data_IF_186039314635
#
_entry.id   IF_186039314635
#
_cell.length_a   1.000
_cell.length_b   1.000
_cell.length_c   1.000
_cell.angle_alpha   90.00
_cell.angle_beta   90.00
_cell.angle_gamma   90.00
#
_symmetry.space_group_name_H-M   'P 1'
#
loop_
_entity.id
_entity.type
_entity.pdbx_description
1 polymer ?
#
# COMPACT_ATOMS: atom_id res chain seq x y z
N UNK A 1 -3.02 25.97 2.59
CA UNK A 1 -2.44 25.16 2.08
C UNK A 1 -3.43 24.56 1.31
N UNK A 2 -3.89 24.29 -0.07
CA UNK A 2 -4.58 23.21 -0.29
C UNK A 2 -4.07 21.80 -0.53
N UNK A 3 -5.07 21.15 0.00
CA UNK A 3 -4.85 19.56 0.20
C UNK A 3 -5.01 19.20 -1.44
N UNK A 4 -3.65 18.39 -2.17
CA UNK A 4 -3.67 17.88 -3.41
C UNK A 4 -4.99 16.66 -3.43
N UNK A 5 -6.39 17.39 -4.27
CA UNK A 5 -7.75 16.29 -4.59
C UNK A 5 -6.59 15.84 -5.97
N UNK A 6 -6.29 14.52 -5.80
CA UNK A 6 -6.03 13.96 -6.61
C UNK A 6 -5.20 12.31 -6.11
N UNK A 7 -5.27 11.66 -7.03
CA UNK A 7 -4.96 9.96 -7.48
C UNK A 7 -3.43 10.38 -8.14
N UNK A 8 -2.61 10.16 -7.26
CA UNK A 8 -0.99 9.89 -8.13
C UNK A 8 -0.43 8.29 -8.36
N UNK A 9 -0.20 8.37 -9.35
CA UNK A 9 0.54 7.00 -9.84
C UNK A 9 1.64 7.04 -9.20
N UNK A 10 2.39 5.82 -9.08
CA UNK A 10 3.72 5.26 -8.94
C UNK A 10 3.99 4.01 -9.44
N UNK A 11 5.04 4.35 -10.83
CA UNK A 11 5.66 2.92 -10.76
C UNK A 11 6.90 2.54 -10.08
N UNK A 12 7.00 1.93 -9.85
CA UNK A 12 8.18 1.10 -8.67
C UNK A 12 8.34 -0.32 -9.14
N UNK A 13 10.03 -0.66 -10.08
CA UNK A 13 10.16 -2.06 -9.92
C UNK A 13 10.81 -2.72 -8.59
N UNK A 14 10.18 -4.10 -8.36
CA UNK A 14 10.54 -4.49 -6.96
C UNK A 14 11.13 -6.11 -7.00
N UNK A 15 11.81 -6.23 -6.31
CA UNK A 15 12.40 -8.12 -6.70
C UNK A 15 11.14 -8.53 -6.65
N UNK A 16 11.40 -9.78 -7.41
CA UNK A 16 10.61 -10.80 -7.89
C UNK A 16 9.97 -11.42 -6.67
N UNK A 17 10.83 -12.00 -5.58
CA UNK A 17 10.65 -12.39 -4.16
C UNK A 17 9.52 -11.59 -3.32
N UNK A 18 9.40 -9.89 -3.86
CA UNK A 18 8.67 -9.46 -2.97
C UNK A 18 7.16 -9.50 -3.71
N UNK A 19 7.10 -9.48 -4.91
CA UNK A 19 6.06 -9.60 -6.27
C UNK A 19 4.87 -11.32 -5.59
N UNK A 20 5.97 -12.39 -5.32
CA UNK A 20 5.01 -13.39 -5.32
C UNK A 20 4.77 -13.39 -3.58
N UNK A 21 5.17 -12.39 -2.58
CA UNK A 21 4.98 -12.67 -1.63
C UNK A 21 3.43 -11.88 -1.11
N UNK A 22 3.22 -10.11 -2.04
CA UNK A 22 2.21 -9.69 -2.03
C UNK A 22 1.07 -10.15 -2.71
N UNK A 23 1.60 -10.83 -3.62
CA UNK A 23 0.14 -12.20 -4.65
C UNK A 23 -0.19 -13.12 -3.43
N UNK A 24 0.37 -13.37 -2.78
CA UNK A 24 0.20 -14.59 -1.88
C UNK A 24 -0.94 -13.78 -0.71
N UNK A 25 -0.42 -12.88 0.00
CA UNK A 25 -1.06 -11.56 0.76
C UNK A 25 -2.02 -11.71 0.62
N UNK A 26 -2.59 -11.04 -0.84
CA UNK A 26 -3.59 -10.43 -1.56
C UNK A 26 -4.72 -11.76 -1.96
N UNK A 27 -4.07 -12.57 -2.38
CA UNK A 27 -5.18 -13.50 -2.54
C UNK A 27 -5.67 -14.34 -0.94
N UNK A 28 -4.85 -14.89 -0.05
CA UNK A 28 -4.96 -14.71 1.24
C UNK A 28 -6.57 -13.78 1.79
N UNK A 29 -6.22 -12.49 2.00
CA UNK A 29 -7.04 -11.34 2.69
C UNK A 29 -8.15 -11.23 2.10
N UNK A 30 -8.17 -11.56 0.44
CA UNK A 30 -9.62 -10.56 -0.43
C UNK A 30 -10.63 -11.98 -0.10
N UNK A 31 -10.76 -12.95 0.14
CA UNK A 31 -11.88 -13.83 0.42
C UNK A 31 -12.13 -13.71 1.72
N UNK A 32 -11.33 -13.32 2.84
CA UNK A 32 -12.02 -12.62 4.20
C UNK A 32 -12.25 -11.20 4.43
N UNK A 33 -12.03 -10.52 2.84
CA UNK A 33 -12.85 -9.15 3.17
C UNK A 33 -11.78 -7.95 4.59
N UNK A 34 -10.36 -9.01 4.61
CA UNK A 34 -9.35 -8.15 5.67
C UNK A 34 -8.57 -7.30 5.27
N UNK A 35 -9.11 -5.73 5.32
CA UNK A 35 -8.26 -4.84 4.78
C UNK A 35 -6.50 -4.47 5.48
N UNK A 36 -5.71 -4.28 4.74
CA UNK A 36 -5.71 -4.39 3.38
C UNK A 36 -5.51 -5.24 2.57
N UNK A 37 -6.40 -5.60 1.40
CA UNK A 37 -6.89 -6.88 0.91
C UNK A 37 -6.50 -7.33 -0.34
N UNK A 38 -6.16 -5.71 -1.22
CA UNK A 38 -5.37 -5.66 -2.41
C UNK A 38 -3.79 -5.53 -2.72
N UNK A 39 -3.44 -6.38 -3.92
CA UNK A 39 -1.64 -5.27 -4.00
C UNK A 39 -1.52 -3.97 -3.79
N UNK A 40 -2.32 -3.42 -4.03
CA UNK A 40 -2.57 -1.72 -3.98
C UNK A 40 -2.93 -1.48 -2.61
N UNK A 41 -3.89 -1.52 -2.01
CA UNK A 41 -4.17 -1.44 -0.11
C UNK A 41 -2.86 -2.16 0.46
N UNK A 42 -2.57 -2.84 0.18
CA UNK A 42 -1.23 -3.59 0.63
C UNK A 42 -0.08 -2.73 1.14
N UNK A 43 -0.35 -2.30 -0.71
CA UNK A 43 1.58 -1.53 -0.83
C UNK A 43 1.25 0.29 -0.46
N UNK A 44 -0.35 1.13 -0.47
CA UNK A 44 -0.79 2.04 0.32
C UNK A 44 -0.32 2.04 1.52
N UNK A 45 -1.22 1.06 2.10
CA UNK A 45 -1.02 1.19 3.57
C UNK A 45 0.65 0.97 4.22
N UNK A 46 0.90 0.21 3.26
CA UNK A 46 2.34 -0.09 3.91
C UNK A 46 3.65 1.06 3.96
N UNK A 47 3.13 2.00 2.65
CA UNK A 47 3.89 2.97 2.76
C UNK A 47 3.22 4.07 3.13
N UNK A 48 2.05 4.15 3.87
CA UNK A 48 1.46 5.17 4.84
C UNK A 48 1.98 5.10 6.02
N UNK A 49 1.78 3.78 6.54
CA UNK A 49 2.63 3.12 7.96
C UNK A 49 4.03 3.53 7.86
N UNK A 50 4.91 3.42 6.91
CA UNK A 50 6.13 3.74 6.91
C UNK A 50 6.77 5.24 7.27
N UNK A 51 5.72 5.86 6.63
CA UNK A 51 5.64 7.68 6.45
C UNK A 51 5.18 7.93 7.76
N UNK A 52 4.47 7.62 8.79
CA UNK A 52 4.04 7.90 9.41
C UNK A 52 5.10 7.52 10.48
N UNK A 53 5.94 6.45 10.70
CA UNK A 53 6.86 6.10 11.81
C UNK A 53 7.75 6.75 11.44
N UNK A 54 8.10 7.36 9.83
CA UNK A 54 9.61 8.39 10.02
C UNK A 54 9.03 9.62 10.25
N UNK A 55 8.12 9.93 10.91
CA UNK A 55 8.16 11.44 11.07
C UNK A 55 7.21 12.38 10.13
N UNK A 56 6.82 11.65 8.90
CA UNK A 56 5.98 11.90 7.73
C UNK A 56 4.68 10.60 7.94
N UNK A 57 3.84 11.73 8.73
CA UNK A 57 2.02 11.95 8.99
C UNK A 57 1.52 12.00 8.05
N UNK A 58 0.87 10.80 7.11
CA UNK A 58 -0.07 11.53 6.34
C UNK A 58 -1.78 12.03 7.27
N UNK A 59 -1.68 13.13 7.63
CA UNK A 59 -3.40 13.83 8.26
C UNK A 59 -4.12 13.82 6.83
N UNK A 60 -4.71 12.46 6.65
CA UNK A 60 -6.22 12.76 6.23
C UNK A 60 -7.40 13.48 6.67
#
# INVERSE_FOLDING_TARGET
MAEPFGFATLTHRIRPAILQRLQQAAAARKPLRQFPWTQQDIVEHALAEWLSRNGFPINE
#
